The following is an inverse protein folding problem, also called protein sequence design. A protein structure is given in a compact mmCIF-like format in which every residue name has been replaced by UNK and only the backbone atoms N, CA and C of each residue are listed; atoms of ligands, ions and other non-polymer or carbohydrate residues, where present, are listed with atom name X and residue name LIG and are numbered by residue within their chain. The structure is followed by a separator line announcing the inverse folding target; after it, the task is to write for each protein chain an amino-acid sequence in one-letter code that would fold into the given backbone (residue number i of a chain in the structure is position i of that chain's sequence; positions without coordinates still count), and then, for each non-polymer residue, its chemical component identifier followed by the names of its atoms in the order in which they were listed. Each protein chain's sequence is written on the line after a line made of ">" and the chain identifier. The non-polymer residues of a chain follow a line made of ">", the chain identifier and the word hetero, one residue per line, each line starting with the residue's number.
data_IF_018971227008
#
_entry.id   IF_018971227008
#
_cell.length_a   1.000
_cell.length_b   1.000
_cell.length_c   1.000
_cell.angle_alpha   90.00
_cell.angle_beta   90.00
_cell.angle_gamma   90.00
#
_symmetry.space_group_name_H-M   'P 1'
#
loop_
_entity.id
_entity.type
_entity.pdbx_description
1 polymer ?
#
# COMPACT_ATOMS: atom_id res chain seq x y z
N UNK A 1 -16.77 -10.88 39.98
CA UNK A 1 -16.82 -10.10 38.56
C UNK A 1 -17.38 -8.58 39.43
N UNK A 2 -16.66 -7.71 39.25
CA UNK A 2 -17.12 -6.05 39.37
C UNK A 2 -18.09 -5.81 37.88
N UNK A 3 -19.47 -5.28 37.98
CA UNK A 3 -20.10 -5.03 36.56
C UNK A 3 -19.64 -3.55 36.40
N UNK A 4 -18.60 -3.18 35.73
CA UNK A 4 -18.02 -1.85 35.04
C UNK A 4 -19.42 -1.38 34.90
N UNK A 5 -19.51 -0.09 35.34
CA UNK A 5 -20.64 0.73 35.26
C UNK A 5 -20.08 1.44 33.98
N UNK A 6 -21.48 1.80 33.29
CA UNK A 6 -21.58 2.04 31.75
C UNK A 6 -21.35 3.31 31.86
N UNK A 7 -21.50 4.07 32.79
CA UNK A 7 -20.97 5.47 32.99
C UNK A 7 -19.08 6.00 32.94
N UNK A 8 -18.66 4.81 32.63
CA UNK A 8 -16.64 5.18 33.10
C UNK A 8 -16.32 4.99 31.52
N UNK A 9 -16.84 5.25 30.41
CA UNK A 9 -16.27 5.06 28.79
C UNK A 9 -17.60 5.97 28.34
N UNK A 10 -16.23 6.95 27.52
CA UNK A 10 -16.85 7.52 26.22
C UNK A 10 -17.57 6.81 25.71
N UNK A 11 -18.98 7.47 25.05
CA UNK A 11 -19.79 7.23 23.93
C UNK A 11 -18.80 6.98 22.71
N UNK A 12 -19.50 6.29 21.80
CA UNK A 12 -18.77 6.21 20.42
C UNK A 12 -19.18 7.85 19.79
N UNK A 13 -19.96 8.52 20.20
CA UNK A 13 -20.25 9.53 19.16
C UNK A 13 -19.47 10.70 20.16
N UNK A 14 -18.79 10.62 21.04
CA UNK A 14 -18.30 11.28 21.64
C UNK A 14 -16.66 11.31 21.58
N UNK A 15 -16.48 9.79 21.39
CA UNK A 15 -15.29 9.55 20.90
C UNK A 15 -14.94 10.11 19.16
N UNK A 16 -16.05 10.02 18.28
CA UNK A 16 -15.98 10.58 17.27
C UNK A 16 -15.64 12.24 17.36
N UNK A 17 -16.40 12.90 18.09
CA UNK A 17 -16.26 14.24 18.47
C UNK A 17 -14.81 14.81 18.92
N UNK A 18 -14.46 13.68 19.60
CA UNK A 18 -13.05 14.27 19.80
C UNK A 18 -11.86 14.10 18.87
N UNK A 19 -12.37 13.04 17.96
CA UNK A 19 -11.46 12.32 16.93
C UNK A 19 -11.32 13.58 16.09
N UNK A 20 -12.84 14.32 15.56
CA UNK A 20 -13.34 15.09 14.29
C UNK A 20 -12.75 16.54 15.10
N UNK A 21 -12.67 17.21 15.99
CA UNK A 21 -11.98 18.28 17.15
C UNK A 21 -9.91 18.24 16.51
N UNK A 22 -9.61 16.95 16.45
CA UNK A 22 -8.34 16.89 16.26
C UNK A 22 -7.64 16.72 14.62
N UNK A 23 -8.92 17.46 13.82
CA UNK A 23 -8.55 17.82 12.29
C UNK A 23 -7.97 19.06 12.55
N UNK A 24 -8.68 20.11 13.05
CA UNK A 24 -8.40 21.66 13.07
C UNK A 24 -6.75 21.42 13.71
N UNK A 25 -6.15 20.55 14.73
CA UNK A 25 -4.56 20.36 15.08
C UNK A 25 -3.71 19.90 14.27
N UNK A 26 -4.05 18.97 13.40
CA UNK A 26 -3.31 18.48 12.45
C UNK A 26 -2.70 19.68 11.66
N UNK A 27 -2.64 20.27 10.58
CA UNK A 27 -3.11 21.69 10.15
C UNK A 27 -2.03 22.56 10.95
N UNK A 28 -1.40 22.47 11.87
CA UNK A 28 -0.86 23.77 12.63
C UNK A 28 0.37 22.86 13.53
N UNK A 29 0.79 21.63 13.41
CA UNK A 29 1.71 20.79 13.81
C UNK A 29 3.11 20.81 13.04
N UNK A 30 3.92 22.00 13.08
CA UNK A 30 5.44 21.51 12.28
C UNK A 30 6.26 20.80 13.69
N UNK A 31 6.24 19.61 13.57
CA UNK A 31 6.88 19.21 15.18
C UNK A 31 6.45 17.61 14.59
N UNK A 32 7.27 16.97 15.36
CA UNK A 32 7.66 15.44 15.65
C UNK A 32 6.36 15.16 15.36
N UNK A 33 5.51 13.57 14.76
CA UNK A 33 4.80 13.56 14.56
C UNK A 33 4.02 12.53 15.87
N UNK A 34 3.20 13.36 16.42
CA UNK A 34 2.23 12.28 17.40
C UNK A 34 1.33 11.25 17.60
N UNK A 35 1.01 9.93 17.51
CA UNK A 35 0.25 8.91 17.06
C UNK A 35 -1.02 9.69 17.27
N UNK A 36 -2.39 9.29 16.25
CA UNK A 36 -3.48 10.17 16.90
C UNK A 36 -4.65 9.56 18.09
N UNK A 37 -3.84 8.60 17.99
CA UNK A 37 -4.38 7.71 19.16
C UNK A 37 -4.04 8.56 20.48
N UNK A 38 -3.07 8.78 20.86
CA UNK A 38 -2.09 9.17 21.88
C UNK A 38 -2.54 10.88 22.31
N UNK A 39 -3.04 11.56 21.19
CA UNK A 39 -4.15 13.37 21.09
C UNK A 39 -5.06 12.81 21.44
N UNK A 40 -5.82 11.70 21.16
CA UNK A 40 -7.48 11.22 21.96
C UNK A 40 -7.32 11.46 23.36
N UNK A 41 -6.51 9.95 23.32
CA UNK A 41 -6.31 9.88 24.77
C UNK A 41 -5.82 10.87 26.03
N UNK A 42 -4.95 11.75 25.09
CA UNK A 42 -4.38 13.04 26.19
C UNK A 42 -5.69 14.34 25.97
N UNK A 43 -6.66 14.22 25.16
CA UNK A 43 -7.79 15.06 25.01
C UNK A 43 -8.67 14.79 25.88
N UNK A 44 -9.17 13.13 26.05
CA UNK A 44 -10.12 12.60 27.00
C UNK A 44 -9.70 12.68 28.01
N UNK A 45 -8.33 12.47 28.77
CA UNK A 45 -8.21 12.70 29.83
C UNK A 45 -8.19 14.11 30.48
N UNK A 46 -8.20 15.47 29.74
CA UNK A 46 -8.62 16.58 29.52
C UNK A 46 -9.83 17.15 30.10
N UNK A 47 -10.53 16.03 29.27
CA UNK A 47 -12.33 16.46 28.84
C UNK A 47 -13.03 16.12 30.55
N UNK A 48 -12.42 14.96 31.04
CA UNK A 48 -13.16 14.59 32.14
C UNK A 48 -12.75 13.28 33.20
N UNK A 49 -13.41 12.17 33.26
CA UNK A 49 -13.23 10.75 34.18
C UNK A 49 -13.25 10.28 33.05
N UNK A 50 -13.84 10.06 32.37
CA UNK A 50 -14.20 8.72 31.07
C UNK A 50 -13.41 8.69 30.70
N UNK A 51 -13.26 7.58 30.06
CA UNK A 51 -12.04 6.36 29.41
C UNK A 51 -12.51 6.46 28.13
N UNK A 52 -11.64 6.37 26.95
CA UNK A 52 -11.85 5.51 26.02
C UNK A 52 -11.89 3.65 25.95
N UNK A 53 -12.89 3.46 25.97
CA UNK A 53 -13.22 2.36 25.81
C UNK A 53 -11.59 1.27 25.66
N UNK A 54 -11.60 0.53 26.34
CA UNK A 54 -10.28 -0.78 25.51
C UNK A 54 -10.44 -1.39 24.36
N UNK A 55 -11.43 -1.21 23.87
CA UNK A 55 -11.70 -2.22 22.30
C UNK A 55 -11.19 -1.07 21.51
N UNK A 56 -12.22 -0.05 21.54
CA UNK A 56 -11.72 1.23 20.18
C UNK A 56 -10.31 1.85 20.92
N UNK A 57 -9.88 1.87 21.51
CA UNK A 57 -8.20 1.81 21.65
C UNK A 57 -7.19 1.31 21.16
N UNK A 58 -7.68 -0.15 21.31
CA UNK A 58 -6.88 -1.39 20.29
C UNK A 58 -7.27 -1.41 19.30
N UNK A 59 -8.48 -1.08 18.20
CA UNK A 59 -8.74 -0.56 16.98
C UNK A 59 -7.65 0.70 16.47
N UNK A 60 -7.46 1.40 17.21
CA UNK A 60 -7.11 2.86 16.55
C UNK A 60 -5.41 2.20 16.95
N UNK A 61 -5.01 1.31 17.90
CA UNK A 61 -3.62 0.94 18.02
C UNK A 61 -3.39 -0.06 16.39
N UNK A 62 -3.90 -0.35 16.07
CA UNK A 62 -4.02 -1.54 14.36
C UNK A 62 -4.06 -0.34 13.92
N UNK A 63 -4.74 0.76 13.67
CA UNK A 63 -4.23 1.72 12.61
C UNK A 63 -3.12 2.28 12.48
N UNK A 64 -2.57 2.88 13.57
CA UNK A 64 -1.23 3.18 14.16
C UNK A 64 -0.35 1.95 13.73
N UNK A 65 -0.33 0.94 13.86
CA UNK A 65 0.49 -0.12 13.43
C UNK A 65 0.61 -0.51 12.42
N UNK A 66 -0.52 -0.11 11.21
CA UNK A 66 -0.78 -0.31 10.11
C UNK A 66 0.17 0.73 9.39
N UNK A 67 -0.15 2.18 9.58
CA UNK A 67 0.38 3.31 9.06
C UNK A 67 1.76 3.51 8.97
N UNK A 68 2.69 2.87 10.43
CA UNK A 68 3.77 3.00 11.24
C UNK A 68 4.11 1.65 10.02
N UNK A 69 3.54 0.32 9.77
CA UNK A 69 3.93 -0.21 8.58
C UNK A 69 4.03 0.16 6.91
N UNK A 70 3.15 1.26 6.55
CA UNK A 70 3.44 1.61 5.06
C UNK A 70 4.50 2.43 5.28
N UNK A 71 4.81 3.19 6.50
CA UNK A 71 5.94 4.42 6.80
C UNK A 71 7.61 3.80 6.07
N UNK A 72 7.43 2.50 7.00
CA UNK A 72 8.30 2.09 7.08
C UNK A 72 8.86 1.22 5.79
N UNK A 73 7.79 0.67 5.18
CA UNK A 73 7.96 0.27 3.81
C UNK A 73 8.57 1.03 2.49
N UNK A 74 9.98 0.38 2.60
CA UNK A 74 11.07 0.72 1.41
C UNK A 74 10.57 0.33 -0.15
N UNK A 75 9.21 0.12 -0.27
CA UNK A 75 8.79 -0.13 -1.83
C UNK A 75 7.86 0.77 -1.95
N UNK A 76 7.41 2.42 -1.32
CA UNK A 76 6.52 2.74 -1.31
C UNK A 76 6.64 4.04 -1.36
N UNK A 77 7.13 4.99 -1.91
CA UNK A 77 7.14 6.56 -2.66
C UNK A 77 6.91 7.29 -1.77
N UNK A 78 7.60 8.13 -0.88
CA UNK A 78 7.45 9.19 -0.23
C UNK A 78 5.88 10.01 -0.61
N UNK A 79 5.57 10.32 -1.60
CA UNK A 79 4.27 10.62 -2.23
C UNK A 79 3.20 9.82 -1.22
N UNK A 80 3.20 8.24 -1.90
CA UNK A 80 2.19 7.91 -1.62
C UNK A 80 1.84 7.40 0.40
N UNK A 81 3.15 7.08 1.04
CA UNK A 81 2.95 7.37 1.90
C UNK A 81 2.55 8.61 2.94
N UNK A 82 3.09 9.82 1.71
CA UNK A 82 1.60 11.25 2.31
C UNK A 82 0.53 11.34 1.96
N UNK A 83 0.16 9.98 1.10
CA UNK A 83 -1.41 10.29 0.85
C UNK A 83 -2.12 9.74 1.71
N UNK A 84 -1.61 8.13 2.29
CA UNK A 84 -2.32 7.43 2.83
C UNK A 84 -1.87 7.80 4.44
N UNK A 85 -1.06 8.50 4.51
CA UNK A 85 -0.97 9.32 6.17
C UNK A 85 -2.25 10.52 6.18
N UNK A 86 -2.43 11.45 4.87
CA UNK A 86 -3.78 12.04 4.96
C UNK A 86 -4.67 11.63 5.44
N UNK A 87 -5.14 10.42 5.18
CA UNK A 87 -6.07 9.57 5.69
C UNK A 87 -6.31 8.91 6.75
N UNK A 88 -4.66 9.07 7.82
CA UNK A 88 -4.88 8.29 9.58
C UNK A 88 -5.77 8.88 10.17
N UNK A 89 -6.26 10.43 10.30
CA UNK A 89 -7.68 10.25 10.95
C UNK A 89 -8.84 9.56 10.41
N UNK A 90 -9.07 9.73 9.50
CA UNK A 90 -10.44 8.95 9.14
C UNK A 90 -10.74 8.10 9.20
N UNK A 91 -9.69 7.39 8.80
CA UNK A 91 -8.84 5.25 9.09
C UNK A 91 -9.15 5.25 10.73
N UNK A 92 -8.74 6.17 11.93
CA UNK A 92 -8.92 6.33 13.30
C UNK A 92 -10.56 6.38 13.70
N UNK A 93 -11.26 7.28 12.85
CA UNK A 93 -12.63 7.74 12.96
C UNK A 93 -13.52 6.05 12.11
N UNK A 94 -12.76 5.30 10.90
CA UNK A 94 -13.85 4.04 10.47
C UNK A 94 -13.28 2.99 11.40
N UNK A 95 -12.31 3.08 11.82
CA UNK A 95 -11.81 2.03 12.96
C UNK A 95 -12.58 1.93 14.56
N UNK A 96 -13.32 3.23 14.82
CA UNK A 96 -13.30 3.36 15.94
C UNK A 96 -15.27 3.04 15.40
N UNK A 97 -15.32 3.23 14.73
CA UNK A 97 -17.10 2.44 14.11
C UNK A 97 -17.03 1.24 14.00
N UNK A 98 -15.59 0.72 13.47
CA UNK A 98 -15.77 -0.93 12.85
C UNK A 98 -14.92 -1.74 13.62
N UNK A 99 -15.29 -1.74 14.75
CA UNK A 99 -14.04 -3.14 15.81
C UNK A 99 -13.36 -4.01 15.09
N UNK A 100 -13.90 -4.07 14.14
CA UNK A 100 -14.00 -5.53 13.03
C UNK A 100 -12.89 -5.15 11.45
N UNK A 101 -12.38 -3.42 11.44
CA UNK A 101 -11.94 -2.67 10.49
C UNK A 101 -10.74 -3.66 9.66
N UNK A 102 -10.08 -5.08 10.28
CA UNK A 102 -8.58 -4.98 9.92
C UNK A 102 -9.19 -6.94 9.24
N UNK A 103 -10.08 -7.43 9.49
CA UNK A 103 -11.05 -8.32 9.10
C UNK A 103 -10.49 -9.13 7.59
N UNK A 104 -10.05 -9.94 7.95
CA UNK A 104 -9.27 -11.16 6.37
C UNK A 104 -10.19 -11.05 5.76
N UNK A 105 -11.15 -11.56 6.56
CA UNK A 105 -12.60 -12.32 5.23
C UNK A 105 -13.41 -10.91 4.58
N UNK A 106 -13.18 -9.91 4.98
CA UNK A 106 -14.48 -8.92 5.05
C UNK A 106 -14.04 -7.33 5.50
N UNK A 107 -12.55 -7.05 4.75
CA UNK A 107 -12.21 -6.42 5.09
C UNK A 107 -13.01 -4.78 4.75
N UNK A 108 -12.83 -3.48 5.62
CA UNK A 108 -13.30 -2.50 5.35
C UNK A 108 -13.07 -1.70 4.07
N UNK A 109 -13.68 -0.98 3.13
CA UNK A 109 -13.62 -0.27 1.97
C UNK A 109 -12.45 0.71 1.97
N UNK A 110 -11.72 1.55 2.97
CA UNK A 110 -11.10 1.99 3.25
C UNK A 110 -8.93 0.81 3.01
N UNK A 111 -9.80 0.11 3.22
CA UNK A 111 -8.48 -1.14 2.96
C UNK A 111 -8.24 -0.67 1.47
N UNK A 112 -8.98 -0.93 0.66
CA UNK A 112 -9.28 -1.04 -0.68
C UNK A 112 -8.60 0.43 -1.34
N UNK A 113 -9.32 1.22 -0.60
CA UNK A 113 -8.57 2.96 -1.19
C UNK A 113 -7.40 2.81 -0.75
N UNK A 114 -6.88 2.74 0.18
CA UNK A 114 -5.41 2.17 0.99
C UNK A 114 -4.27 1.73 -0.56
N UNK A 115 -5.18 0.40 -0.55
CA UNK A 115 -4.44 -0.83 -1.59
C UNK A 115 -4.33 -0.12 -3.19
N UNK A 116 -5.17 0.75 -3.79
CA UNK A 116 -5.62 1.22 -4.85
C UNK A 116 -4.58 2.69 -4.98
N UNK A 117 -4.30 3.77 -4.17
CA UNK A 117 -3.87 4.32 -3.60
C UNK A 117 -2.47 4.07 -3.64
N UNK A 118 -1.90 2.83 -3.02
CA UNK A 118 -0.35 2.51 -3.08
C UNK A 118 -0.10 1.64 -4.82
N UNK A 119 -1.36 1.35 -5.29
CA UNK A 119 -0.99 0.78 -6.83
C UNK A 119 -0.76 2.13 -7.55
N UNK A 120 -1.47 3.41 -7.67
CA UNK A 120 -1.37 4.26 -8.23
C UNK A 120 0.02 5.58 -7.89
N UNK A 121 0.53 5.12 -6.80
CA UNK A 121 1.41 6.17 -6.33
C UNK A 121 2.60 5.80 -6.93
N UNK A 122 3.03 4.86 -7.70
CA UNK A 122 4.11 4.34 -8.99
C UNK A 122 3.74 4.28 -10.16
N UNK A 123 2.77 5.01 -10.33
CA UNK A 123 2.17 5.36 -11.94
C UNK A 123 2.42 6.81 -12.38
N UNK A 124 3.24 7.58 -11.57
CA UNK A 124 4.29 8.56 -11.63
C UNK A 124 3.49 9.95 -13.05
N UNK A 125 2.15 9.70 -13.03
CA UNK A 125 1.43 10.91 -13.72
C UNK A 125 0.86 11.93 -12.79
N UNK A 126 1.34 12.99 -12.97
CA UNK A 126 0.88 14.55 -12.57
C UNK A 126 -0.70 14.47 -12.27
N UNK A 127 -1.29 13.56 -13.66
CA UNK A 127 -2.90 13.91 -13.62
C UNK A 127 -3.38 13.04 -12.86
N UNK A 128 -2.60 12.27 -12.80
CA UNK A 128 -3.14 10.89 -11.80
C UNK A 128 -2.64 11.22 -10.14
N UNK A 129 -2.00 11.71 -9.88
CA UNK A 129 -1.56 12.29 -8.63
C UNK A 129 -2.62 13.35 -8.40
N UNK A 130 -2.79 14.31 -8.89
CA UNK A 130 -3.70 15.35 -8.69
C UNK A 130 -5.11 14.64 -8.89
N UNK A 131 -5.70 13.76 -9.34
CA UNK A 131 -7.00 12.92 -8.70
C UNK A 131 -7.17 11.87 -7.59
N UNK A 132 -5.82 11.84 -7.31
CA UNK A 132 -5.52 10.87 -6.44
C UNK A 132 -5.94 11.89 -4.88
N UNK A 133 -4.84 13.09 -4.84
CA UNK A 133 -4.89 14.09 -3.65
C UNK A 133 -6.78 14.65 -4.09
N UNK A 134 -7.26 14.59 -4.91
CA UNK A 134 -8.49 15.19 -4.82
C UNK A 134 -9.70 14.03 -4.00
N UNK A 135 -9.32 13.43 -4.40
CA UNK A 135 -10.26 11.63 -3.68
C UNK A 135 -10.25 11.69 -1.94
N UNK A 136 -8.35 11.99 -1.98
CA UNK A 136 -8.29 11.98 -0.54
C UNK A 136 -8.73 13.28 0.13
N UNK A 137 -9.05 14.52 -0.23
CA UNK A 137 -9.50 15.61 0.30
C UNK A 137 -11.07 15.26 0.03
N UNK A 138 -11.56 14.63 -0.71
CA UNK A 138 -13.14 14.35 -0.39
C UNK A 138 -13.40 13.46 0.60
N UNK A 139 -12.58 12.04 0.45
CA UNK A 139 -12.87 11.19 1.61
C UNK A 139 -12.78 11.93 2.97
N UNK A 140 -11.70 12.75 2.81
CA UNK A 140 -11.42 13.19 4.64
C UNK A 140 -12.71 14.36 5.02
N UNK A 141 -13.07 15.23 4.08
CA UNK A 141 -14.19 15.94 4.12
C UNK A 141 -15.30 15.65 4.09
N UNK A 142 -15.84 14.29 3.55
CA UNK A 142 -17.54 14.35 3.68
C UNK A 142 -17.71 12.44 4.38
N UNK A 143 -16.42 12.07 4.75
CA UNK A 143 -16.55 10.87 5.69
C UNK A 143 -17.80 11.06 6.80
N UNK A 144 -17.66 11.77 7.64
CA UNK A 144 -18.64 12.10 8.76
C UNK A 144 -20.04 11.94 8.03
N UNK A 145 -20.41 12.43 7.19
CA UNK A 145 -21.54 12.40 6.75
C UNK A 145 -22.28 11.29 5.61
N UNK A 146 -21.09 11.03 4.80
CA UNK A 146 -21.46 9.70 4.32
C UNK A 146 -20.42 8.79 4.11
N UNK A 147 -20.74 7.47 4.84
CA UNK A 147 -19.86 6.87 4.63
C UNK A 147 -19.39 5.49 3.31
N UNK A 148 -20.52 6.00 2.18
CA UNK A 148 -20.89 6.00 1.32
C UNK A 148 -18.92 6.47 0.35
N UNK A 149 -18.54 7.20 0.98
CA UNK A 149 -17.46 8.17 0.37
C UNK A 149 -16.07 7.24 -0.31
N UNK A 150 -15.77 5.92 0.31
CA UNK A 150 -15.12 5.42 -0.37
C UNK A 150 -15.30 4.03 -1.37
N UNK A 151 -16.64 4.00 -1.30
CA UNK A 151 -16.77 3.12 -2.73
C UNK A 151 -17.07 4.23 -3.85
N UNK A 152 -17.92 5.61 -3.39
CA UNK A 152 -16.91 6.37 -4.81
C UNK A 152 -15.50 6.58 -4.91
N UNK A 153 -14.84 6.92 -4.16
CA UNK A 153 -13.42 6.88 -4.27
C UNK A 153 -13.02 5.62 -5.10
N UNK A 154 -13.03 4.48 -4.67
CA UNK A 154 -12.81 3.59 -5.56
C UNK A 154 -13.22 3.41 -6.83
N UNK A 155 -14.68 4.01 -7.39
CA UNK A 155 -14.99 4.12 -8.55
C UNK A 155 -14.16 4.92 -9.27
N UNK A 156 -14.20 5.87 -8.83
CA UNK A 156 -13.20 7.49 -9.49
C UNK A 156 -11.86 6.34 -9.83
N UNK A 157 -10.89 6.23 -9.04
CA UNK A 157 -9.60 5.60 -9.31
C UNK A 157 -9.77 4.45 -10.14
N UNK A 158 -11.00 3.77 -10.40
CA UNK A 158 -11.07 2.30 -10.88
C UNK A 158 -10.28 2.91 -12.49
N UNK A 159 -10.97 4.21 -12.99
CA UNK A 159 -10.57 4.33 -14.67
C UNK A 159 -9.16 4.52 -14.74
N UNK A 160 -8.29 5.32 -13.50
CA UNK A 160 -6.56 5.25 -13.32
C UNK A 160 -6.23 4.23 -13.27
N UNK A 161 -6.78 3.13 -12.33
CA UNK A 161 -6.14 1.90 -12.37
C UNK A 161 -6.29 1.12 -13.46
N UNK A 162 -7.47 1.24 -13.91
CA UNK A 162 -8.06 0.44 -15.38
C UNK A 162 -6.35 1.13 -16.41
N UNK A 163 -6.44 2.25 -16.89
CA UNK A 163 -5.11 2.74 -17.46
C UNK A 163 -3.76 2.50 -17.01
N UNK A 164 -3.51 2.20 -15.92
CA UNK A 164 -2.36 1.49 -15.63
C UNK A 164 -2.13 0.20 -16.17
N UNK A 165 -3.43 -0.78 -15.92
CA UNK A 165 -3.70 -1.95 -16.16
C UNK A 165 -2.87 -1.89 -17.69
N UNK A 166 -3.82 -1.29 -18.55
CA UNK A 166 -3.52 -1.63 -20.15
C UNK A 166 -2.42 -0.81 -19.96
N UNK A 167 -1.63 0.11 -19.89
CA UNK A 167 -0.07 0.56 -19.84
C UNK A 167 0.59 -1.01 -19.52
N UNK A 168 0.25 -1.44 -19.04
CA UNK A 168 1.41 -2.10 -18.82
C UNK A 168 0.81 -3.92 -18.84
N UNK A 169 -0.08 -4.43 -19.21
CA UNK A 169 -0.83 -5.55 -19.45
C UNK A 169 -2.28 -5.67 -20.39
N UNK A 170 -1.86 -5.71 -21.57
CA UNK A 170 -2.83 -5.88 -22.47
C UNK A 170 -3.38 -7.33 -22.64
N UNK A 171 -3.06 -8.18 -22.11
CA UNK A 171 -3.35 -9.58 -21.91
C UNK A 171 -3.71 -10.12 -20.47
N UNK A 172 -3.34 -9.19 -19.09
CA UNK A 172 -3.90 -9.32 -18.17
C UNK A 172 -5.39 -8.94 -18.01
N UNK A 173 -5.85 -7.81 -18.38
CA UNK A 173 -7.13 -7.33 -18.58
C UNK A 173 -8.17 -8.98 -19.14
N UNK A 174 -7.67 -9.51 -20.13
CA UNK A 174 -8.60 -10.79 -21.20
C UNK A 174 -8.71 -11.78 -19.74
N UNK A 175 -7.52 -12.13 -19.02
CA UNK A 175 -7.49 -12.94 -18.03
C UNK A 175 -8.05 -12.52 -16.48
N UNK A 176 -7.95 -11.30 -16.36
CA UNK A 176 -8.81 -11.24 -14.93
C UNK A 176 -10.17 -11.16 -15.45
N UNK A 177 -10.79 -10.70 -16.45
CA UNK A 177 -12.09 -10.11 -16.79
C UNK A 177 -12.78 -11.41 -17.39
N UNK A 178 -12.08 -12.62 -17.62
CA UNK A 178 -12.57 -13.98 -18.14
C UNK A 178 -12.66 -15.23 -16.89
N UNK A 179 -12.23 -14.67 -16.12
CA UNK A 179 -11.58 -16.32 -14.96
C UNK A 179 -12.12 -15.89 -13.95
N UNK A 180 -11.60 -14.96 -13.21
CA UNK A 180 -11.32 -14.49 -11.87
C UNK A 180 -11.85 -13.16 -11.46
N UNK A 181 -13.10 -13.26 -10.16
CA UNK A 181 -13.15 -11.90 -9.82
C UNK A 181 -12.51 -11.07 -9.00
N UNK A 182 -12.83 -9.72 -8.76
CA UNK A 182 -11.82 -8.77 -7.84
C UNK A 182 -11.23 -9.64 -6.95
N UNK A 183 -11.61 -10.82 -6.04
CA UNK A 183 -10.99 -11.43 -5.11
C UNK A 183 -9.68 -12.21 -5.47
N UNK A 184 -9.56 -12.48 -6.56
CA UNK A 184 -8.46 -13.28 -7.24
C UNK A 184 -7.10 -12.50 -7.36
N UNK A 185 -7.66 -11.38 -8.11
CA UNK A 185 -6.42 -9.97 -8.04
C UNK A 185 -6.10 -9.60 -7.04
N UNK A 186 -6.74 -9.62 -6.08
CA UNK A 186 -6.48 -9.11 -4.65
C UNK A 186 -5.53 -9.70 -3.81
N UNK A 187 -5.94 -11.41 -4.10
CA UNK A 187 -5.21 -11.93 -3.04
C UNK A 187 -3.45 -12.46 -4.19
N UNK A 188 -3.95 -12.58 -5.52
CA UNK A 188 -2.40 -12.50 -6.47
C UNK A 188 -1.72 -10.78 -5.80
N UNK A 189 -2.32 -9.63 -6.21
CA UNK A 189 -1.47 -8.72 -5.55
C UNK A 189 -0.55 -8.60 -3.96
N UNK A 190 -1.58 -9.14 -3.05
CA UNK A 190 -0.98 -10.23 -1.52
C UNK A 190 0.36 -10.73 -1.58
N UNK A 191 -0.35 -11.77 -2.52
CA UNK A 191 0.53 -13.04 -2.64
C UNK A 191 2.07 -12.33 -2.90
N UNK A 192 2.14 -11.52 -3.91
CA UNK A 192 3.21 -11.02 -4.72
C UNK A 192 3.72 -9.82 -3.53
N UNK A 193 3.12 -8.89 -2.71
CA UNK A 193 3.59 -8.04 -2.14
C UNK A 193 3.69 -9.12 -0.65
N UNK A 194 3.94 -9.76 -0.04
CA UNK A 194 4.34 -10.94 0.89
C UNK A 194 5.71 -11.36 0.04
N UNK A 195 5.76 -11.70 -0.68
CA UNK A 195 7.30 -12.35 -1.67
C UNK A 195 8.24 -11.11 -1.54
N UNK A 196 7.67 -9.80 -2.24
CA UNK A 196 8.54 -9.29 -2.02
C UNK A 196 9.08 -8.75 -1.06
N UNK A 197 8.18 -8.72 -0.02
CA UNK A 197 8.64 -8.20 1.80
C UNK A 197 9.05 -8.87 2.21
N UNK A 198 9.37 -10.45 1.75
CA UNK A 198 10.19 -11.24 2.35
C UNK A 198 11.65 -11.21 1.79
N UNK A 199 12.12 -10.40 0.81
CA UNK A 199 12.95 -10.19 0.05
C UNK A 199 13.69 -8.67 0.26
N UNK A 200 12.85 -8.08 0.86
CA UNK A 200 13.44 -6.68 1.15
C UNK A 200 13.58 -6.01 2.67
N UNK A 201 13.11 -6.94 3.49
CA UNK A 201 13.05 -7.19 4.71
C UNK A 201 14.11 -6.43 5.72
N UNK A 202 14.48 -5.08 5.66
CA UNK A 202 15.59 -4.33 6.59
C UNK A 202 16.66 -4.48 5.66
N UNK A 203 16.57 -3.78 4.36
CA UNK A 203 17.37 -3.44 3.28
C UNK A 203 17.01 -2.22 3.11
N UNK A 204 18.64 -1.63 2.51
CA UNK A 204 18.24 -0.55 1.90
C UNK A 204 17.73 -0.95 0.04
N UNK A 205 16.91 -0.25 -0.18
CA UNK A 205 16.78 -0.26 -1.58
C UNK A 205 17.02 0.81 -2.63
N UNK A 206 18.35 0.22 -3.60
CA UNK A 206 18.41 1.70 -4.29
C UNK A 206 17.56 2.35 -5.25
N UNK A 207 17.33 3.53 -5.40
CA UNK A 207 16.12 4.64 -6.23
C UNK A 207 15.96 3.67 -7.53
N UNK A 208 16.71 3.66 -8.35
CA UNK A 208 16.83 2.52 -9.81
C UNK A 208 16.09 1.09 -9.69
N UNK A 209 16.60 0.42 -8.82
CA UNK A 209 16.08 -1.01 -8.38
C UNK A 209 14.68 -0.19 -7.75
N UNK A 210 13.97 0.01 -7.05
CA UNK A 210 12.91 0.75 -6.69
C UNK A 210 12.30 1.29 -8.07
N UNK A 211 12.16 1.94 -8.88
CA UNK A 211 11.57 1.98 -9.81
C UNK A 211 11.59 0.89 -10.84
N UNK A 212 12.97 0.08 -11.17
CA UNK A 212 12.00 -1.09 -12.08
C UNK A 212 10.85 -1.73 -11.18
N UNK A 213 10.99 -2.17 -9.51
CA UNK A 213 10.33 -3.21 -8.62
C UNK A 213 8.62 -2.55 -9.13
N UNK A 214 8.52 -1.26 -8.87
CA UNK A 214 7.56 -0.17 -8.88
C UNK A 214 6.95 0.72 -9.89
N UNK A 215 6.13 0.71 -10.82
CA UNK A 215 5.07 -0.58 -10.39
C UNK A 215 5.50 -1.99 -11.84
N UNK A 216 6.61 -1.81 -12.09
CA UNK A 216 7.23 -2.81 -13.19
C UNK A 216 7.25 -4.50 -13.22
N UNK A 217 8.35 -4.80 -12.18
CA UNK A 217 8.04 -5.82 -11.58
C UNK A 217 7.12 -6.39 -11.11
N UNK A 218 6.69 -5.95 -10.40
CA UNK A 218 5.50 -6.20 -9.36
C UNK A 218 4.01 -6.71 -10.05
N UNK A 219 3.99 -5.52 -11.20
CA UNK A 219 2.89 -5.88 -12.06
C UNK A 219 3.09 -7.25 -13.12
N UNK A 220 4.82 -7.47 -13.17
CA UNK A 220 5.28 -9.09 -14.38
C UNK A 220 4.77 -10.27 -12.68
N UNK A 221 5.01 -10.09 -11.72
CA UNK A 221 4.69 -10.77 -11.19
C UNK A 221 3.41 -11.19 -10.82
N UNK A 222 2.68 -10.34 -10.65
CA UNK A 222 0.80 -10.31 -10.65
C UNK A 222 0.65 -11.13 -11.98
N UNK A 223 0.50 -10.56 -12.74
CA UNK A 223 0.28 -11.37 -14.26
C UNK A 223 0.49 -12.76 -13.94
N UNK A 224 1.87 -12.91 -13.77
CA UNK A 224 2.60 -14.69 -14.15
C UNK A 224 1.55 -15.40 -13.17
N UNK A 225 1.76 -14.59 -11.58
CA UNK A 225 0.76 -15.27 -10.59
C UNK A 225 -1.30 -15.63 -11.41
N UNK A 226 -1.43 -14.76 -11.73
CA UNK A 226 -2.87 -14.88 -12.30
C UNK A 226 -2.89 -15.83 -14.01
N UNK A 227 -1.85 -16.23 -14.27
CA UNK A 227 -2.31 -16.95 -15.42
C UNK A 227 -1.43 -18.35 -15.12
N UNK A 228 -0.11 -18.28 -14.29
CA UNK A 228 0.27 -19.48 -14.38
C UNK A 228 0.18 -20.25 -13.25
N UNK A 229 0.50 -19.44 -12.24
CA UNK A 229 0.63 -20.20 -10.82
C UNK A 229 1.41 -19.89 -9.83
N UNK A 230 1.83 -19.40 -8.83
CA UNK A 230 3.26 -18.79 -7.72
C UNK A 230 3.58 -20.15 -7.74
N UNK A 231 3.75 -21.23 -8.35
CA UNK A 231 4.35 -22.64 -8.52
C UNK A 231 4.96 -22.81 -9.69
N UNK A 232 4.95 -21.83 -11.29
CA UNK A 232 5.25 -22.10 -12.11
C UNK A 232 6.64 -21.97 -12.18
N UNK A 233 7.36 -22.51 -13.46
CA UNK A 233 8.41 -22.16 -13.28
C UNK A 233 8.71 -20.91 -14.09
N UNK A 234 8.18 -19.63 -14.92
CA UNK A 234 8.19 -18.31 -14.90
C UNK A 234 7.55 -17.41 -13.69
N UNK A 235 7.14 -17.75 -12.65
CA UNK A 235 7.09 -17.54 -11.63
C UNK A 235 8.49 -17.64 -10.64
N UNK A 236 8.90 -18.70 -10.56
CA UNK A 236 10.50 -19.08 -9.92
C UNK A 236 11.36 -18.32 -10.33
N UNK A 237 11.43 -18.40 -12.19
CA UNK A 237 12.22 -17.30 -12.34
C UNK A 237 12.35 -15.96 -12.71
N UNK A 238 11.43 -15.69 -12.54
CA UNK A 238 11.24 -13.47 -12.33
C UNK A 238 11.84 -13.66 -10.67
N UNK A 239 11.16 -14.49 -9.86
CA UNK A 239 11.37 -14.46 -8.05
C UNK A 239 13.42 -14.77 -8.03
N UNK A 240 13.24 -15.17 -9.03
CA UNK A 240 15.55 -16.03 -9.02
C UNK A 240 15.78 -14.75 -9.44
N UNK A 241 15.02 -13.97 -10.51
CA UNK A 241 15.82 -12.87 -11.06
C UNK A 241 16.01 -11.64 -10.14
N UNK A 242 14.35 -11.37 -9.21
CA UNK A 242 14.72 -10.25 -8.05
C UNK A 242 16.11 -10.63 -7.26
N UNK A 243 15.82 -12.06 -6.17
CA UNK A 243 17.15 -12.42 -5.51
C UNK A 243 18.49 -12.33 -6.34
N UNK A 244 18.83 -12.43 -7.58
CA UNK A 244 20.04 -12.28 -7.92
C UNK A 244 20.03 -10.52 -8.38
N UNK A 245 19.24 -9.78 -8.38
CA UNK A 245 19.02 -8.48 -8.10
C UNK A 245 20.00 -7.77 -6.97
N UNK A 246 19.34 -7.77 -6.15
CA UNK A 246 19.47 -7.99 -4.62
C UNK A 246 21.10 -8.43 -4.34
N UNK A 247 21.12 -9.46 -4.54
CA UNK A 247 22.85 -9.62 -4.37
C UNK A 247 23.96 -9.22 -5.14
N UNK A 248 23.42 -8.31 -6.29
CA UNK A 248 24.10 -7.42 -6.73
C UNK A 248 24.59 -5.90 -6.68
N UNK A 249 23.32 -5.27 -6.09
CA UNK A 249 23.58 -4.65 -5.06
C UNK A 249 23.81 -4.20 -3.91
N UNK A 250 23.66 -5.67 -2.61
CA UNK A 250 24.43 -6.00 -1.71
C UNK A 250 25.67 -5.75 -1.75
N UNK A 251 26.51 -4.52 -1.05
CA UNK A 251 28.05 -4.91 -0.98
C UNK A 251 28.60 -5.63 -0.10
N UNK A 252 28.11 -6.51 0.65
CA UNK A 252 28.47 -7.70 1.20
C UNK A 252 28.17 -8.90 0.91
N UNK A 253 27.39 -9.05 -0.66
CA UNK A 253 27.25 -10.13 -1.15
C UNK A 253 28.21 -10.72 -2.16
N UNK A 254 28.71 -11.57 -2.33
CA UNK A 254 29.38 -12.45 -3.79
C UNK A 254 28.31 -12.83 -4.46
N UNK A 255 27.59 -12.17 -5.59
CA UNK A 255 26.80 -13.19 -6.64
C UNK A 255 27.36 -14.18 -7.46
N UNK A 256 28.75 -14.31 -6.97
CA UNK A 256 29.65 -15.52 -7.97
C UNK A 256 28.96 -16.65 -6.60
N UNK A 257 28.87 -16.41 -5.76
CA UNK A 257 28.91 -17.45 -4.99
C UNK A 257 27.56 -17.93 -5.04
N UNK A 258 26.58 -17.32 -5.56
CA UNK A 258 24.79 -18.20 -5.90
C UNK A 258 24.97 -19.37 -6.51
N UNK A 259 24.17 -20.82 -6.25
CA UNK A 259 24.39 -21.61 -7.24
C UNK A 259 23.46 -21.08 -8.50
N UNK A 260 22.57 -20.54 -8.16
CA UNK A 260 21.50 -19.90 -9.30
C UNK A 260 22.31 -18.42 -10.33
N UNK A 261 23.77 -18.37 -9.81
CA UNK A 261 24.19 -17.03 -10.49
C UNK A 261 24.24 -17.00 -11.66
N UNK A 262 23.36 -15.60 -12.55
CA UNK A 262 23.25 -14.91 -13.67
C UNK A 262 24.49 -14.03 -13.91
N UNK A 263 25.07 -14.27 -15.17
CA UNK A 263 25.58 -13.22 -15.25
C UNK A 263 24.95 -11.66 -15.67
N UNK A 264 25.61 -10.61 -15.46
CA UNK A 264 24.82 -9.33 -15.07
C UNK A 264 24.17 -8.84 -16.77
N UNK A 265 24.96 -9.71 -18.21
CA UNK A 265 23.73 -9.53 -19.20
C UNK A 265 22.45 -10.09 -19.40
N UNK A 266 23.12 -11.31 -18.64
CA UNK A 266 21.98 -12.65 -18.85
C UNK A 266 20.61 -11.93 -17.97
N UNK A 267 20.88 -11.50 -16.83
CA UNK A 267 19.98 -10.55 -15.70
C UNK A 267 19.32 -9.77 -16.22
N UNK A 268 19.85 -8.28 -17.30
CA UNK A 268 19.78 -7.66 -17.86
C UNK A 268 18.58 -7.64 -18.90
N UNK A 269 19.03 -9.31 -19.48
CA UNK A 269 17.80 -9.35 -20.42
C UNK A 269 16.78 -10.09 -20.32
N UNK A 270 17.20 -10.97 -19.07
CA UNK A 270 15.97 -11.28 -18.33
C UNK A 270 14.73 -10.40 -18.02
N UNK A 271 15.18 -9.11 -17.49
CA UNK A 271 15.10 -8.35 -16.90
C UNK A 271 13.73 -7.34 -17.96
N UNK A 272 14.70 -7.08 -19.22
CA UNK A 272 13.85 -6.54 -20.31
C UNK A 272 12.96 -7.23 -20.97
N UNK A 273 13.00 -8.72 -21.13
CA UNK A 273 12.35 -9.49 -21.34
C UNK A 273 11.18 -9.68 -20.92
N UNK A 274 10.81 -9.46 -19.57
CA UNK A 274 10.31 -9.52 -18.68
C UNK A 274 9.13 -8.54 -18.71
N UNK A 275 9.92 -7.21 -18.81
CA UNK A 275 9.34 -5.86 -19.29
C UNK A 275 8.35 -5.62 -20.40
N UNK A 276 9.00 -6.58 -21.47
CA UNK A 276 8.63 -6.55 -22.91
C UNK A 276 7.03 -7.37 -22.58
N UNK A 277 7.10 -8.43 -22.15
CA UNK A 277 5.99 -9.54 -21.97
C UNK A 277 4.72 -8.84 -21.28
N UNK A 278 4.76 -7.75 -20.39
CA UNK A 278 3.50 -6.68 -19.72
C UNK A 278 3.85 -5.50 -20.64
N UNK A 279 4.17 -5.58 -22.01
CA UNK A 279 4.01 -4.36 -22.32
C UNK A 279 4.21 -2.63 -22.05
N UNK A 280 5.20 -2.81 -20.86
CA UNK A 280 5.97 -2.25 -19.63
C UNK A 280 6.60 -0.68 -21.25
N UNK A 281 6.05 0.45 -20.70
CA UNK A 281 6.52 1.12 -21.85
C UNK A 281 7.70 1.79 -22.08
N UNK A 282 8.26 1.59 -23.59
CA UNK A 282 9.04 1.77 -23.78
C UNK A 282 10.18 2.98 -23.53
N UNK A 283 9.13 4.01 -23.45
CA UNK A 283 9.69 5.45 -22.82
C UNK A 283 10.67 5.75 -21.60
N UNK A 284 9.84 4.61 -20.75
CA UNK A 284 10.50 4.39 -19.06
C UNK A 284 11.37 3.27 -18.95
N UNK A 285 11.31 2.34 -19.96
CA UNK A 285 11.66 1.17 -19.83
C UNK A 285 13.41 1.29 -20.22
N UNK A 286 13.65 1.85 -21.55
CA UNK A 286 14.99 1.93 -22.15
C UNK A 286 15.96 2.81 -20.77
N UNK A 287 15.16 4.27 -20.00
CA UNK A 287 16.15 4.48 -18.99
C UNK A 287 16.60 4.01 -17.79
N UNK A 288 15.62 3.56 -17.91
CA UNK A 288 15.51 2.14 -16.61
C UNK A 288 16.26 1.43 -16.83
N UNK A 289 16.54 0.41 -17.51
CA UNK A 289 17.62 -0.42 -18.54
C UNK A 289 19.10 0.08 -18.66
N UNK A 290 19.39 1.49 -18.76
CA UNK A 290 20.24 1.83 -18.83
C UNK A 290 20.96 2.50 -17.37
N UNK A 291 19.88 2.88 -16.62
CA UNK A 291 20.59 3.23 -15.31
C UNK A 291 21.19 1.85 -14.69
N UNK A 292 20.40 0.82 -14.47
CA UNK A 292 20.73 -0.41 -13.92
C UNK A 292 21.88 -0.92 -14.84
N UNK A 293 22.63 -0.56 -15.43
CA UNK A 293 23.89 -1.24 -16.44
C UNK A 293 24.84 -0.23 -15.53
N UNK A 294 24.37 1.01 -14.92
CA UNK A 294 26.14 1.57 -14.26
C UNK A 294 26.14 1.21 -12.84
N UNK A 295 25.21 0.21 -12.19
CA UNK A 295 24.93 -0.64 -10.63
C UNK A 295 25.31 -1.53 -10.71
#
# INVERSE_FOLDING_TARGET
>A
TEAYSDDEYLELDEVQDLLSALEGEMHEANGARMPVRQRLLENASRAGERRVDPATVQTLEDVENLIDSIEDDALLMDNTKNWIRKLELTLDKVAANNGDFLNENNPHRSLDVINQIALLGGAGSNSARRVVDEIIDEINSNYDADPEVFDRALTEMQPLVDQLNRAFTGNVQRTVKASLGQQTLRNAQRAVLSEMDERYAGREVPEVLYKLLMPGWRNLLVNTHLREGHESVEWQKHVQTLDQLFQYVDKDSDPKASPDYMPPESLLQHIESGLDSIAYEPGQRIPLINSLKQV
#
